data_IF_908357892444
#
_entry.id   IF_908357892444
#
_cell.length_a   1.000
_cell.length_b   1.000
_cell.length_c   1.000
_cell.angle_alpha   90.00
_cell.angle_beta   90.00
_cell.angle_gamma   90.00
#
_symmetry.space_group_name_H-M   'P 1'
#
loop_
_entity.id
_entity.type
_entity.pdbx_description
1 polymer ?
#
# COMPACT_ATOMS: atom_id res chain seq x y z
N UNK A 1 -53.50 -25.21 2.99
CA UNK A 1 -52.82 -24.27 3.84
C UNK A 1 -51.39 -24.81 4.65
N UNK A 2 -51.27 -26.01 4.53
CA UNK A 2 -49.83 -26.57 4.89
C UNK A 2 -48.59 -25.73 4.51
N UNK A 3 -48.69 -25.84 2.55
CA UNK A 3 -47.26 -25.09 2.21
C UNK A 3 -47.09 -23.35 2.27
N UNK A 4 -48.62 -22.75 2.71
CA UNK A 4 -48.39 -21.53 3.27
C UNK A 4 -47.97 -20.60 4.46
N UNK A 5 -47.42 -21.73 5.39
CA UNK A 5 -46.95 -21.65 6.45
C UNK A 5 -45.09 -22.25 6.33
N UNK A 6 -44.86 -22.99 5.40
CA UNK A 6 -43.69 -23.02 5.81
C UNK A 6 -42.86 -22.12 4.26
N UNK A 7 -43.17 -21.19 3.60
CA UNK A 7 -42.95 -20.19 2.73
C UNK A 7 -43.04 -19.12 3.77
N UNK A 8 -43.36 -19.13 4.39
CA UNK A 8 -43.59 -17.73 5.44
C UNK A 8 -42.28 -17.72 6.38
N UNK A 9 -42.43 -19.12 6.90
CA UNK A 9 -41.07 -19.57 7.84
C UNK A 9 -39.78 -19.46 7.21
N UNK A 10 -39.48 -19.85 5.75
CA UNK A 10 -38.63 -19.58 5.16
C UNK A 10 -38.38 -18.22 4.47
N UNK A 11 -39.55 -17.37 4.30
CA UNK A 11 -39.13 -16.19 4.17
C UNK A 11 -38.89 -14.74 5.61
N UNK A 12 -39.49 -15.50 6.68
CA UNK A 12 -38.86 -14.59 7.88
C UNK A 12 -37.28 -15.02 8.11
N UNK A 13 -37.13 -16.35 8.12
CA UNK A 13 -35.40 -16.85 7.94
C UNK A 13 -34.58 -16.15 7.19
N UNK A 14 -34.52 -15.97 6.17
CA UNK A 14 -34.70 -15.06 5.33
C UNK A 14 -33.72 -13.81 5.48
N UNK A 15 -35.28 -13.38 5.73
CA UNK A 15 -35.08 -11.58 6.64
C UNK A 15 -34.46 -11.27 7.93
N UNK A 16 -34.07 -12.30 8.66
CA UNK A 16 -33.04 -12.51 9.98
C UNK A 16 -31.75 -12.92 9.54
N UNK A 17 -31.17 -12.79 8.41
CA UNK A 17 -29.87 -12.81 7.63
C UNK A 17 -29.11 -11.76 7.34
N UNK A 18 -30.09 -10.43 7.41
CA UNK A 18 -30.04 -9.21 7.08
C UNK A 18 -29.78 -8.35 8.41
N UNK A 19 -29.17 -8.62 9.35
CA UNK A 19 -29.10 -7.66 10.54
C UNK A 19 -27.72 -7.11 9.54
N UNK A 20 -27.59 -6.00 9.43
CA UNK A 20 -26.39 -5.11 9.40
C UNK A 20 -25.19 -5.67 10.07
N UNK A 21 -23.77 -6.04 9.35
CA UNK A 21 -23.13 -6.50 10.16
C UNK A 21 -23.09 -5.23 10.79
N UNK A 22 -22.68 -5.04 12.24
CA UNK A 22 -22.25 -3.81 12.71
C UNK A 22 -21.11 -2.85 12.01
N UNK A 23 -21.89 -1.83 11.89
CA UNK A 23 -20.30 -0.98 11.18
C UNK A 23 -18.79 -0.96 12.22
N UNK A 24 -18.35 -1.55 11.32
CA UNK A 24 -16.93 -2.21 11.50
C UNK A 24 -16.01 -1.45 10.46
N UNK A 25 -14.63 -1.07 11.13
CA UNK A 25 -14.00 -0.65 10.03
C UNK A 25 -13.34 -2.16 9.37
N UNK A 26 -13.27 -1.94 8.19
CA UNK A 26 -13.23 -3.50 7.35
C UNK A 26 -11.94 -2.96 6.32
N UNK A 27 -11.27 -3.82 5.95
CA UNK A 27 -10.18 -3.96 5.40
C UNK A 27 -10.73 -4.54 4.34
N UNK A 28 -9.92 -4.44 3.12
CA UNK A 28 -10.06 -4.95 2.04
C UNK A 28 -8.46 -4.62 1.30
N UNK A 29 -7.60 -5.99 0.59
CA UNK A 29 -6.90 -5.90 -0.28
C UNK A 29 -7.22 -6.18 -1.43
N UNK A 30 -7.02 -4.96 -2.33
CA UNK A 30 -7.86 -4.95 -3.95
C UNK A 30 -6.51 -5.42 -4.85
N UNK A 31 -5.29 -5.06 -4.43
CA UNK A 31 -4.55 -5.77 -5.59
C UNK A 31 -3.05 -6.24 -4.14
N UNK A 32 -2.60 -7.61 -4.58
CA UNK A 32 -1.12 -7.83 -3.88
C UNK A 32 -0.46 -7.91 -5.35
N UNK A 33 0.92 -7.49 -5.03
CA UNK A 33 1.85 -8.45 -6.33
C UNK A 33 3.19 -8.40 -5.48
N UNK A 34 3.93 -9.74 -5.98
CA UNK A 34 5.14 -10.57 -5.02
C UNK A 34 6.15 -10.31 -6.09
N UNK A 35 6.92 -9.61 -5.60
CA UNK A 35 8.70 -9.56 -6.44
C UNK A 35 9.84 -10.32 -5.64
N UNK A 36 10.43 -10.97 -6.70
CA UNK A 36 11.31 -11.69 -5.98
C UNK A 36 12.82 -10.92 -6.57
N UNK A 37 13.43 -10.44 -6.11
CA UNK A 37 14.31 -9.37 -6.44
C UNK A 37 16.03 -10.05 -6.11
N UNK A 38 17.08 -10.92 -7.01
CA UNK A 38 17.99 -10.97 -6.42
C UNK A 38 19.05 -10.25 -6.36
N UNK A 39 20.36 -9.56 -5.78
CA UNK A 39 21.17 -9.32 -6.00
C UNK A 39 22.62 -9.83 -5.36
N UNK A 40 23.60 -9.20 -5.44
CA UNK A 40 24.51 -10.09 -5.58
C UNK A 40 24.93 -10.24 -3.95
N UNK A 41 24.03 -9.64 -2.77
CA UNK A 41 24.17 -9.49 -1.73
C UNK A 41 23.23 -10.10 -0.79
N UNK A 42 22.17 -9.91 -1.65
CA UNK A 42 20.47 -10.62 -0.93
C UNK A 42 19.71 -11.31 -1.96
N UNK A 43 19.02 -11.96 -1.52
CA UNK A 43 17.58 -12.56 -1.87
C UNK A 43 16.75 -12.40 -1.94
N UNK A 44 15.45 -11.53 -1.74
CA UNK A 44 14.59 -10.80 -1.53
C UNK A 44 13.23 -10.93 -1.55
N UNK A 45 12.16 -11.74 -1.20
CA UNK A 45 10.52 -11.36 -1.84
C UNK A 45 9.73 -10.24 -1.04
N UNK A 46 9.31 -9.39 -1.57
CA UNK A 46 9.11 -8.35 -1.63
C UNK A 46 7.79 -8.13 -2.20
N UNK A 47 6.83 -7.99 -0.88
CA UNK A 47 5.29 -7.87 -1.33
C UNK A 47 4.43 -6.41 -1.19
N UNK A 48 3.95 -6.12 -2.23
CA UNK A 48 3.43 -4.86 -2.76
C UNK A 48 2.14 -5.23 -2.58
N UNK A 49 1.05 -4.08 -1.92
CA UNK A 49 0.02 -4.35 -1.73
C UNK A 49 -0.81 -3.08 -1.73
N UNK A 50 -2.23 -2.98 -2.12
CA UNK A 50 -3.13 -1.30 -1.86
C UNK A 50 -4.16 -2.19 -1.21
N UNK A 51 -4.47 -1.50 -0.09
CA UNK A 51 -5.70 -2.01 0.85
C UNK A 51 -6.58 -0.90 0.90
N UNK A 52 -7.85 -0.82 0.81
CA UNK A 52 -9.09 -0.07 1.73
C UNK A 52 -9.69 -0.25 2.24
N UNK A 53 -9.71 1.05 3.01
CA UNK A 53 -11.28 0.49 4.23
C UNK A 53 -12.43 0.58 3.57
N UNK A 54 -13.75 -0.44 3.10
CA UNK A 54 -14.52 -0.64 2.87
C UNK A 54 -15.34 -1.16 3.60
N UNK A 55 -15.41 -0.34 4.85
CA UNK A 55 -15.96 -0.21 6.25
C UNK A 55 -16.90 1.15 6.30
N UNK A 56 -17.71 1.25 6.82
CA UNK A 56 -18.12 2.88 7.62
C UNK A 56 -17.64 3.20 8.65
N UNK A 57 -16.35 3.06 9.62
CA UNK A 57 -15.23 3.57 10.44
C UNK A 57 -13.91 3.88 9.99
N UNK A 58 -13.56 4.55 10.88
CA UNK A 58 -12.04 4.57 10.85
C UNK A 58 -11.74 3.55 10.95
N UNK A 59 -10.37 2.97 10.28
CA UNK A 59 -9.84 2.13 10.72
C UNK A 59 -8.15 2.12 10.51
N UNK A 60 -7.22 1.36 11.39
CA UNK A 60 -5.58 1.60 11.21
C UNK A 60 -5.33 -0.05 11.27
N UNK A 61 -4.56 -0.23 10.11
CA UNK A 61 -3.83 -1.44 9.99
C UNK A 61 -2.74 -1.51 10.84
N UNK A 62 -3.29 -2.51 12.14
CA UNK A 62 -2.75 -2.74 13.97
C UNK A 62 -1.31 -3.63 13.17
N UNK A 63 -1.20 -4.44 12.08
CA UNK A 63 -0.12 -5.47 12.19
C UNK A 63 -0.70 -6.11 10.75
N UNK A 64 0.57 -6.93 10.70
CA UNK A 64 0.39 -7.78 9.43
C UNK A 64 1.46 -8.95 9.60
N UNK A 65 1.26 -10.15 8.77
CA UNK A 65 2.22 -11.14 8.55
C UNK A 65 1.52 -11.68 7.14
N UNK A 66 3.11 -11.42 6.48
CA UNK A 66 3.24 -12.06 4.91
C UNK A 66 4.37 -13.23 5.03
N UNK A 67 3.80 -14.31 4.42
CA UNK A 67 4.64 -15.41 4.11
C UNK A 67 4.51 -16.01 2.91
N UNK A 68 5.65 -16.02 2.25
CA UNK A 68 5.73 -16.85 0.84
C UNK A 68 6.43 -18.78 0.81
N UNK A 69 5.99 -19.07 0.05
CA UNK A 69 6.26 -20.77 -0.08
C UNK A 69 6.72 -20.70 -1.43
N UNK A 70 7.52 -21.90 -1.33
CA UNK A 70 8.20 -22.51 -2.62
C UNK A 70 7.19 -23.58 -3.57
N UNK A 71 7.39 -24.05 -4.61
CA UNK A 71 6.24 -24.82 -5.51
C UNK A 71 6.10 -26.12 -4.60
N UNK A 72 6.68 -26.27 -3.60
CA UNK A 72 6.28 -27.49 -2.66
C UNK A 72 5.37 -27.04 -1.50
N UNK A 73 4.90 -26.06 -1.39
CA UNK A 73 4.49 -25.58 -0.11
C UNK A 73 4.78 -25.06 1.17
N UNK A 74 6.42 -25.69 1.12
CA UNK A 74 7.10 -25.35 1.75
C UNK A 74 7.29 -23.38 2.23
N UNK A 75 7.34 -23.06 3.69
CA UNK A 75 7.40 -21.48 3.89
C UNK A 75 8.96 -21.60 3.79
N UNK A 76 9.19 -20.40 2.52
CA UNK A 76 11.02 -19.95 2.57
C UNK A 76 10.50 -18.14 3.03
N UNK A 77 10.51 -17.53 3.17
CA UNK A 77 10.16 -16.03 3.99
C UNK A 77 9.12 -15.83 4.61
N UNK A 78 9.71 -14.93 5.85
CA UNK A 78 8.28 -14.50 6.32
C UNK A 78 8.97 -12.80 6.77
N UNK A 79 7.58 -12.22 7.25
CA UNK A 79 7.56 -10.88 8.11
C UNK A 79 6.48 -10.79 8.77
N UNK A 80 6.51 -10.58 9.79
CA UNK A 80 5.78 -9.86 11.08
C UNK A 80 5.24 -8.01 10.59
N UNK A 81 5.73 -7.51 10.14
CA UNK A 81 5.84 -6.74 10.15
C UNK A 81 5.80 -5.40 8.99
N UNK A 82 4.32 -5.26 8.98
CA UNK A 82 3.47 -4.61 7.75
C UNK A 82 3.31 -2.65 7.64
N UNK A 83 4.60 -2.83 6.89
CA UNK A 83 4.57 -1.02 6.85
C UNK A 83 3.77 -0.33 6.19
N UNK A 84 2.60 -0.32 6.91
CA UNK A 84 1.61 0.59 6.25
C UNK A 84 1.71 2.40 6.53
N UNK A 85 1.82 2.48 5.34
CA UNK A 85 2.25 4.08 5.19
C UNK A 85 1.04 5.33 5.82
N UNK A 86 -0.16 5.15 5.37
CA UNK A 86 -1.21 5.90 6.30
C UNK A 86 -2.07 5.65 7.31
N UNK A 87 -1.77 5.68 8.68
CA UNK A 87 -1.85 5.21 10.07
C UNK A 87 -3.40 5.15 10.32
N UNK A 88 -4.05 5.67 9.41
CA UNK A 88 -5.59 5.81 10.11
C UNK A 88 -6.37 6.20 8.02
N UNK A 89 -7.15 5.25 8.19
CA UNK A 89 -8.26 4.90 6.48
C UNK A 89 -9.68 5.37 7.26
N UNK A 90 -10.12 6.51 6.90
CA UNK A 90 -11.27 6.68 6.52
C UNK A 90 -12.37 6.22 5.89
N UNK A 91 -13.85 5.68 5.83
CA UNK A 91 -14.48 4.85 5.24
C UNK A 91 -14.14 5.52 3.32
N UNK A 92 -13.86 3.99 2.49
CA UNK A 92 -13.08 4.43 1.27
C UNK A 92 -11.61 5.02 0.72
N UNK A 93 -11.64 5.64 2.07
CA UNK A 93 -9.85 5.66 1.81
C UNK A 93 -8.74 4.41 1.81
N UNK A 94 -7.51 4.45 1.09
CA UNK A 94 -6.93 3.07 0.96
C UNK A 94 -5.89 3.69 1.32
N UNK A 95 -5.07 3.05 1.31
CA UNK A 95 -3.13 3.32 1.87
C UNK A 95 -2.51 1.85 0.81
N UNK A 96 -1.20 2.34 0.70
CA UNK A 96 -0.26 1.03 0.34
C UNK A 96 0.49 0.20 1.06
N UNK A 97 0.95 -0.71 1.10
CA UNK A 97 1.48 -1.95 2.64
C UNK A 97 2.66 -2.48 1.61
N UNK A 98 3.75 -2.52 2.32
CA UNK A 98 5.35 -3.29 2.12
C UNK A 98 5.32 -4.24 2.89
N UNK A 99 5.95 -5.41 2.26
CA UNK A 99 6.21 -6.41 3.06
C UNK A 99 7.53 -6.96 2.51
N UNK A 100 8.53 -7.35 3.47
CA UNK A 100 9.77 -7.63 2.94
C UNK A 100 10.33 -8.90 3.66
N UNK A 101 10.88 -9.89 3.01
CA UNK A 101 11.20 -11.08 3.62
C UNK A 101 12.59 -11.85 2.51
N UNK A 102 14.00 -11.98 3.27
CA UNK A 102 14.79 -12.30 3.19
C UNK A 102 15.07 -14.06 3.05
N UNK A 103 15.07 -14.42 1.24
CA UNK A 103 15.05 -16.14 1.45
C UNK A 103 16.45 -16.79 1.78
N UNK A 104 16.55 -17.26 2.80
CA UNK A 104 17.54 -17.54 3.22
C UNK A 104 18.36 -18.80 2.36
N UNK A 105 17.52 -19.26 1.46
CA UNK A 105 18.06 -20.63 0.89
C UNK A 105 17.91 -20.02 -1.32
N UNK A 106 19.21 -19.53 -1.13
CA UNK A 106 19.99 -19.03 -2.67
C UNK A 106 18.97 -19.68 -3.65
N UNK A 107 18.41 -20.79 -3.55
CA UNK A 107 18.06 -22.05 -4.55
C UNK A 107 16.50 -22.01 -4.65
N UNK A 108 15.78 -21.38 -3.67
CA UNK A 108 14.50 -21.57 -3.67
C UNK A 108 14.06 -19.95 -4.41
N UNK A 109 12.76 -20.22 -4.73
CA UNK A 109 11.65 -19.61 -5.62
C UNK A 109 10.50 -19.25 -5.14
N UNK A 110 10.08 -18.46 -4.56
CA UNK A 110 8.65 -17.89 -4.42
C UNK A 110 7.64 -18.38 -5.35
N UNK A 111 6.45 -19.09 -4.97
CA UNK A 111 5.65 -19.84 -6.18
C UNK A 111 4.17 -18.63 -5.88
N UNK A 112 4.03 -18.78 -4.26
CA UNK A 112 2.84 -18.12 -3.87
C UNK A 112 3.54 -17.69 -2.45
N UNK A 113 1.98 -16.64 -2.13
CA UNK A 113 2.36 -15.96 -0.96
C UNK A 113 1.36 -15.79 0.28
N UNK A 114 1.07 -15.60 1.20
CA UNK A 114 0.04 -15.04 1.98
C UNK A 114 0.15 -13.85 2.64
N UNK A 115 -0.48 -13.01 2.42
CA UNK A 115 -1.11 -12.10 3.29
C UNK A 115 -1.90 -11.86 4.32
N UNK A 116 -1.61 -11.48 5.19
CA UNK A 116 -2.74 -11.40 6.23
C UNK A 116 -2.67 -9.90 7.05
N UNK A 117 -3.66 -9.05 6.97
CA UNK A 117 -3.59 -7.75 7.56
C UNK A 117 -4.99 -7.99 8.76
N UNK A 118 -4.30 -7.50 10.21
CA UNK A 118 -4.99 -6.87 10.82
C UNK A 118 -5.65 -5.49 10.79
N UNK A 119 -6.71 -4.70 11.16
CA UNK A 119 -7.45 -3.86 11.63
C UNK A 119 -7.20 -3.23 12.90
N UNK A 120 -7.68 -2.37 13.43
CA UNK A 120 -8.06 -1.79 14.91
C UNK A 120 -8.87 -0.40 14.32
N UNK A 121 -9.66 0.01 15.15
CA UNK A 121 -11.07 0.85 14.82
C UNK A 121 -10.42 1.83 16.06
N UNK A 122 -9.64 1.76 16.87
CA UNK A 122 -9.43 2.63 17.32
C UNK A 122 -7.74 3.62 16.89
N UNK A 123 -7.69 4.65 16.54
CA UNK A 123 -6.38 5.20 16.36
C UNK A 123 -6.40 6.62 16.86
N UNK A 124 -5.44 6.27 17.79
CA UNK A 124 -4.87 7.93 18.54
C UNK A 124 -4.75 8.69 17.02
N UNK A 125 -4.21 8.63 15.92
CA UNK A 125 -4.01 9.50 15.15
C UNK A 125 -5.16 9.55 14.13
N UNK A 126 -5.59 10.88 13.71
CA UNK A 126 -6.07 11.03 12.27
C UNK A 126 -5.07 11.15 11.00
N UNK A 127 -5.22 11.47 9.73
CA UNK A 127 -4.63 11.56 8.73
C UNK A 127 -5.20 12.70 7.80
N UNK A 128 -4.73 13.54 7.98
CA UNK A 128 -4.88 14.52 6.64
C UNK A 128 -3.81 14.37 4.90
N UNK A 129 -4.99 14.36 4.52
CA UNK A 129 -4.07 13.64 2.92
C UNK A 129 -3.73 15.52 2.32
N UNK A 130 -3.43 15.17 1.83
CA UNK A 130 -2.48 16.43 0.71
C UNK A 130 -2.76 15.90 -0.81
N UNK A 131 -3.27 17.11 -1.46
CA UNK A 131 -3.47 17.29 -2.96
C UNK A 131 -1.99 16.84 -3.58
N UNK A 132 -1.78 15.35 -4.18
CA UNK A 132 -0.36 15.84 -4.91
C UNK A 132 -0.93 15.37 -6.68
N UNK A 133 0.26 15.70 -7.12
CA UNK A 133 0.60 15.30 -8.82
C UNK A 133 1.56 14.75 -8.97
N UNK A 134 1.68 13.89 -9.83
CA UNK A 134 2.63 12.56 -10.18
C UNK A 134 3.22 12.95 -11.54
N UNK A 135 4.65 12.43 -11.36
CA UNK A 135 5.58 12.44 -12.55
C UNK A 135 5.99 10.98 -13.06
N UNK A 136 6.44 10.47 -13.71
CA UNK A 136 7.31 9.21 -14.03
C UNK A 136 8.49 9.56 -15.01
N UNK A 137 9.59 9.82 -14.54
CA UNK A 137 10.81 10.17 -15.89
C UNK A 137 11.66 8.69 -15.67
N UNK A 138 11.55 8.58 -16.54
CA UNK A 138 12.33 7.04 -17.07
C UNK A 138 13.74 7.52 -17.52
N UNK A 139 15.25 7.21 -17.64
CA UNK A 139 16.52 7.24 -18.25
C UNK A 139 16.68 9.00 -18.14
N UNK A 140 15.80 9.65 -16.88
CA UNK A 140 16.40 11.17 -16.44
C UNK A 140 17.75 11.01 -16.18
N UNK A 141 18.63 12.20 -17.20
CA UNK A 141 20.18 12.51 -17.42
C UNK A 141 20.40 13.02 -16.08
N UNK A 142 21.17 12.40 -15.05
CA UNK A 142 22.06 12.87 -14.31
C UNK A 142 23.48 13.66 -14.41
N UNK A 143 23.85 13.66 -15.73
CA UNK A 143 24.91 14.32 -16.30
C UNK A 143 25.74 13.33 -16.99
N UNK A 144 26.45 12.59 -16.31
CA UNK A 144 26.96 10.93 -17.16
C UNK A 144 26.29 9.89 -16.35
N UNK A 145 25.60 9.89 -16.24
CA UNK A 145 25.07 8.56 -15.77
C UNK A 145 23.37 8.92 -16.11
N UNK A 146 22.18 7.63 -16.14
CA UNK A 146 21.03 8.08 -15.90
C UNK A 146 20.06 7.36 -14.87
N UNK A 147 19.21 8.13 -14.34
CA UNK A 147 18.20 6.72 -13.16
C UNK A 147 16.66 7.06 -13.54
N UNK A 148 15.83 6.56 -12.87
CA UNK A 148 14.75 6.44 -13.15
C UNK A 148 13.87 6.92 -11.44
N UNK A 149 13.31 7.84 -12.06
CA UNK A 149 12.15 8.47 -10.48
C UNK A 149 11.37 8.83 -10.56
N UNK A 150 10.02 8.30 -9.95
CA UNK A 150 9.28 8.72 -9.37
C UNK A 150 8.91 10.30 -8.74
N UNK A 151 8.11 11.73 -9.04
CA UNK A 151 8.21 12.63 -8.56
C UNK A 151 7.06 13.08 -7.91
N UNK A 152 6.57 13.47 -6.89
CA UNK A 152 5.22 13.73 -6.42
C UNK A 152 5.67 15.32 -5.96
N UNK A 153 4.65 15.89 -6.74
CA UNK A 153 4.72 17.25 -6.43
C UNK A 153 3.21 17.55 -4.97
N UNK A 154 3.85 17.48 -4.17
CA UNK A 154 2.58 18.01 -3.29
C UNK A 154 2.57 19.35 -2.81
N UNK A 155 1.18 19.53 -2.53
CA UNK A 155 0.86 20.74 -2.29
C UNK A 155 -0.16 21.33 -0.92
N UNK A 156 0.31 21.85 -0.23
CA UNK A 156 -0.53 22.16 1.44
C UNK A 156 -1.81 23.21 0.91
N UNK A 157 -2.71 22.88 0.71
CA UNK A 157 -3.98 23.53 0.58
C UNK A 157 -4.67 24.34 1.42
N UNK A 158 -4.05 24.05 2.92
CA UNK A 158 -4.47 24.59 4.52
C UNK A 158 -4.25 25.74 4.41
N UNK A 159 -4.96 26.79 5.23
CA UNK A 159 -4.69 27.70 5.65
C UNK A 159 -3.34 27.97 7.06
N UNK A 160 -2.45 26.87 7.62
CA UNK A 160 -1.77 26.18 8.55
C UNK A 160 -0.35 25.94 7.71
N UNK A 161 0.47 26.17 8.44
CA UNK A 161 2.27 25.54 7.92
C UNK A 161 2.05 23.83 8.16
N UNK A 162 2.65 23.39 7.60
CA UNK A 162 2.47 21.57 7.97
C UNK A 162 3.60 21.07 7.88
N UNK A 163 4.22 20.44 9.13
CA UNK A 163 5.15 20.07 9.29
C UNK A 163 5.05 18.19 9.06
N UNK A 164 6.16 17.62 9.06
CA UNK A 164 6.41 16.24 8.75
C UNK A 164 5.02 15.28 8.03
N UNK A 165 5.42 16.22 6.81
CA UNK A 165 4.72 15.57 5.33
C UNK A 165 5.42 14.18 4.91
N UNK A 166 4.45 13.05 5.02
CA UNK A 166 4.76 12.05 4.06
C UNK A 166 4.28 11.68 3.08
N UNK A 167 5.11 11.40 2.21
CA UNK A 167 4.92 10.64 0.89
C UNK A 167 4.99 9.35 0.49
N UNK A 168 3.76 8.44 -0.14
CA UNK A 168 4.18 7.43 -0.62
C UNK A 168 3.64 7.37 -1.97
N UNK A 169 4.70 6.61 -2.84
CA UNK A 169 4.38 6.52 -4.26
C UNK A 169 4.45 5.18 -4.67
N UNK A 170 3.47 4.70 -6.01
CA UNK A 170 3.68 3.53 -6.71
C UNK A 170 3.37 3.65 -7.61
N UNK A 171 4.86 3.02 -8.29
CA UNK A 171 4.95 2.29 -9.66
C UNK A 171 3.87 1.63 -10.16
N UNK A 172 3.37 2.13 -11.31
CA UNK A 172 2.01 1.25 -11.84
C UNK A 172 2.44 0.77 -13.07
N UNK A 173 2.62 -0.51 -13.73
CA UNK A 173 2.26 -0.59 -15.41
C UNK A 173 0.88 -0.58 -15.47
N UNK A 174 0.88 -1.15 -17.36
CA UNK A 174 -0.20 -0.69 -18.30
C UNK A 174 -1.63 -1.42 -17.44
N UNK A 175 -1.70 -2.37 -16.88
CA UNK A 175 -3.14 -2.76 -15.85
C UNK A 175 -3.07 -1.89 -14.73
N UNK A 176 -2.39 -1.36 -14.24
CA UNK A 176 -2.29 -0.83 -13.01
C UNK A 176 -1.86 -1.87 -11.85
N UNK A 177 -1.18 -2.97 -12.15
CA UNK A 177 -0.28 -3.34 -11.36
C UNK A 177 0.82 -3.08 -10.75
N UNK A 178 1.12 -2.65 -9.03
CA UNK A 178 2.00 -2.32 -8.09
C UNK A 178 3.42 -3.33 -8.74
N UNK A 179 4.63 -2.39 -8.97
CA UNK A 179 5.54 -2.52 -9.09
C UNK A 179 6.94 -2.69 -8.44
N UNK A 180 6.60 -1.00 -7.59
CA UNK A 180 7.54 -0.92 -7.00
C UNK A 180 6.50 0.22 -5.85
N UNK A 181 6.81 0.36 -4.62
CA UNK A 181 6.50 1.15 -3.67
C UNK A 181 7.87 2.06 -2.84
N UNK A 182 7.74 3.67 -3.20
CA UNK A 182 9.09 3.91 -1.98
C UNK A 182 8.11 5.29 -1.49
N UNK A 183 8.93 5.84 -0.17
CA UNK A 183 8.12 6.78 0.39
C UNK A 183 9.10 7.17 0.62
N UNK A 184 8.92 9.23 1.08
CA UNK A 184 9.94 9.59 1.51
C UNK A 184 9.14 10.93 2.18
N UNK A 185 9.80 11.77 3.42
CA UNK A 185 9.33 12.34 4.54
C UNK A 185 10.11 13.72 4.35
N UNK A 186 9.68 14.98 4.50
CA UNK A 186 9.89 16.13 5.29
C UNK A 186 9.95 16.48 7.01
N UNK A 187 11.01 15.73 7.41
CA UNK A 187 11.81 15.61 8.42
C UNK A 187 12.35 17.12 9.21
N UNK A 188 13.17 16.79 9.87
CA UNK A 188 14.14 17.71 10.51
C UNK A 188 13.27 19.72 10.71
N UNK A 189 12.02 19.43 11.15
CA UNK A 189 11.48 20.64 11.52
C UNK A 189 11.48 21.66 10.26
N UNK A 190 11.58 20.50 8.91
CA UNK A 190 11.43 21.92 7.69
C UNK A 190 9.92 21.67 7.61
N UNK A 191 8.98 22.82 6.75
CA UNK A 191 7.78 23.09 6.70
C UNK A 191 7.27 23.26 5.51
N UNK A 192 6.14 22.90 5.30
CA UNK A 192 5.05 23.30 3.45
C UNK A 192 4.25 24.26 4.40
N UNK A 193 5.20 25.68 3.65
CA UNK A 193 3.62 26.76 4.15
C UNK A 193 2.77 26.90 3.47
N UNK A 194 1.18 27.32 4.11
CA UNK A 194 0.05 27.61 3.01
C UNK A 194 0.31 28.02 1.77
N UNK A 195 -0.09 27.52 0.86
CA UNK A 195 -0.36 27.00 -0.37
C UNK A 195 0.84 27.41 -1.23
N UNK A 196 1.79 26.81 -0.62
CA UNK A 196 2.45 26.23 -0.96
C UNK A 196 3.04 24.97 -1.67
N UNK A 197 3.60 24.71 -2.38
CA UNK A 197 4.19 23.11 -2.77
C UNK A 197 5.36 22.65 -2.59
N UNK A 198 6.04 21.30 -2.84
CA UNK A 198 7.12 21.22 -3.14
C UNK A 198 7.05 19.64 -3.47
N UNK A 199 8.46 19.04 -4.07
CA UNK A 199 8.46 18.40 -5.08
C UNK A 199 9.49 17.12 -4.36
N UNK A 200 8.99 16.01 -4.32
CA UNK A 200 9.82 15.00 -3.64
C UNK A 200 10.40 14.05 -5.13
N UNK A 201 11.61 13.86 -4.67
CA UNK A 201 12.28 12.26 -5.96
C UNK A 201 12.51 11.13 -5.27
N UNK A 202 11.95 10.21 -5.96
CA UNK A 202 12.13 9.06 -5.36
C UNK A 202 12.81 8.53 -6.01
N UNK A 203 13.58 7.82 -6.15
CA UNK A 203 14.29 6.56 -6.95
C UNK A 203 13.82 5.44 -7.12
N UNK A 204 14.05 4.73 -8.36
CA UNK A 204 13.50 3.34 -8.83
C UNK A 204 14.74 2.66 -8.91
N UNK A 205 14.99 1.94 -7.99
CA UNK A 205 15.98 0.90 -7.87
C UNK A 205 16.33 0.20 -9.11
N UNK A 206 17.56 0.29 -9.66
CA UNK A 206 18.11 -0.36 -10.76
C UNK A 206 17.69 -1.78 -10.95
N UNK A 207 17.76 -2.80 -9.97
CA UNK A 207 17.45 -4.31 -10.00
C UNK A 207 15.74 -4.85 -10.02
N UNK A 208 14.75 -3.56 -9.54
CA UNK A 208 13.63 -4.04 -9.87
C UNK A 208 13.10 -3.43 -11.69
N UNK A 209 14.22 -2.39 -12.28
CA UNK A 209 13.64 -2.06 -13.66
C UNK A 209 14.20 -3.28 -14.44
N UNK A 210 15.33 -3.99 -13.85
CA UNK A 210 16.10 -4.61 -14.46
C UNK A 210 15.08 -6.27 -14.64
N UNK A 211 14.62 -6.37 -13.22
CA UNK A 211 13.41 -7.35 -13.15
C UNK A 211 12.16 -7.09 -14.23
N UNK A 212 11.71 -6.14 -14.33
CA UNK A 212 11.18 -5.60 -14.85
C UNK A 212 11.07 -6.14 -16.61
N UNK A 213 12.04 -5.15 -17.13
CA UNK A 213 12.68 -5.66 -18.36
C UNK A 213 12.71 -7.08 -18.77
N UNK A 214 13.25 -7.70 -17.50
CA UNK A 214 13.37 -9.06 -18.15
C UNK A 214 12.02 -10.32 -18.07
N UNK A 215 11.04 -9.49 -16.95
CA UNK A 215 9.66 -10.00 -17.09
C UNK A 215 9.25 -9.26 -18.37
N UNK A 216 9.53 -8.53 -19.24
CA UNK A 216 8.52 -7.34 -20.35
C UNK A 216 7.63 -7.06 -19.99
N UNK A 217 7.80 -6.32 -18.62
CA UNK A 217 6.72 -5.43 -18.04
C UNK A 217 7.41 -3.76 -17.91
N UNK A 218 6.38 -2.84 -18.06
CA UNK A 218 6.97 -1.70 -18.51
C UNK A 218 6.18 -0.72 -17.40
N UNK A 219 7.04 -0.08 -16.93
CA UNK A 219 6.27 1.18 -15.74
C UNK A 219 5.86 2.19 -16.67
N UNK A 220 4.57 2.88 -16.44
CA UNK A 220 3.96 4.04 -17.56
C UNK A 220 3.28 5.00 -16.30
N UNK A 221 3.02 4.51 -15.09
CA UNK A 221 2.67 5.87 -14.30
C UNK A 221 2.81 5.68 -12.90
N UNK A 222 2.41 6.67 -12.22
CA UNK A 222 3.03 6.56 -10.40
C UNK A 222 1.30 7.21 -9.98
N UNK A 223 1.24 6.35 -9.10
CA UNK A 223 0.10 7.25 -7.67
C UNK A 223 0.47 7.27 -7.03
N UNK A 224 0.05 8.26 -5.44
CA UNK A 224 0.81 8.67 -4.63
C UNK A 224 -0.27 8.80 -3.80
N UNK A 225 0.21 8.99 -2.73
CA UNK A 225 -0.60 9.37 -1.22
C UNK A 225 0.35 10.53 -0.90
N UNK A 226 -0.20 11.68 -0.19
CA UNK A 226 0.78 12.66 0.20
C UNK A 226 -0.12 12.99 1.44
N UNK A 227 0.11 12.92 2.56
CA UNK A 227 -0.11 13.08 4.13
C UNK A 227 0.19 13.42 5.56
N UNK A 228 -0.35 14.11 6.62
CA UNK A 228 0.39 14.55 7.90
C UNK A 228 -0.28 13.71 8.40
N UNK A 229 -0.01 12.79 9.59
CA UNK A 229 -0.76 12.33 10.44
C UNK A 229 -0.98 13.09 11.82
N UNK A 230 -2.07 13.55 12.26
CA UNK A 230 -2.65 14.56 13.13
C UNK A 230 -2.74 13.12 14.78
N UNK A 231 -1.95 13.79 15.99
CA UNK A 231 -2.41 13.20 17.22
C UNK A 231 -3.58 13.49 17.66
N UNK A 232 -4.41 12.68 18.13
CA UNK A 232 -5.96 13.10 18.56
C UNK A 232 -5.94 13.47 20.06
N UNK A 233 -6.37 14.48 20.52
CA UNK A 233 -6.04 15.05 21.62
C UNK A 233 -7.14 13.89 23.08
#
# INVERSE_FOLDING_TARGET
>A
MKNAKRALLLSLALLMIALPALAAGKLQTDQENLWEVKTDWSHDAFLFAKVTNVGDRDISISSGVFETYDAEGQPIASDDYAEAYVKCLKPGEYTYVRMYGELEDETKTAADHMLTLAGKSDSSVDTLRLPCVTELRLNESMGWYTEDYMYVTVTNNTEQTLFDISVVAALLDQEGNILYLEDDNLYDGRALTAGSSMVFRMEIPEEFMALYEAKGMTPVSVDAIAYVNIEKD
#
